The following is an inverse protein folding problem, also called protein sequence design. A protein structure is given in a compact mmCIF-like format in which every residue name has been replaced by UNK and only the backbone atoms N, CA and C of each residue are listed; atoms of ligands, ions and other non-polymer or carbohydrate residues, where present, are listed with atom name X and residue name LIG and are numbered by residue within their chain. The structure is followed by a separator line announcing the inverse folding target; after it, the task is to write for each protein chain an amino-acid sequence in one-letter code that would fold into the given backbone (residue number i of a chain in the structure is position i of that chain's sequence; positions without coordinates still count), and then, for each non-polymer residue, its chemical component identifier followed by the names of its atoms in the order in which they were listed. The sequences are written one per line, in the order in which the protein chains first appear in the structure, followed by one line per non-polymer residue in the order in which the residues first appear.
data_IF_367987473864
#
_entry.id   IF_367987473864
#
_cell.length_a   1.000
_cell.length_b   1.000
_cell.length_c   1.000
_cell.angle_alpha   90.00
_cell.angle_beta   90.00
_cell.angle_gamma   90.00
#
_symmetry.space_group_name_H-M   'P 1'
#
loop_
_entity.id
_entity.type
_entity.pdbx_description
1 polymer ?
#
# COMPACT_ATOMS: atom_id res chain seq x y z
N UNK A 1 -40.14 4.49 13.40
CA UNK A 1 -38.59 4.28 13.68
C UNK A 1 -37.91 4.98 12.88
N UNK A 2 -37.61 6.43 13.82
CA UNK A 2 -36.52 6.82 13.09
C UNK A 2 -35.26 6.52 13.12
N UNK A 3 -35.12 6.01 11.40
CA UNK A 3 -33.25 5.17 11.35
C UNK A 3 -32.41 5.95 11.97
N UNK A 4 -31.82 5.92 13.70
CA UNK A 4 -30.61 7.13 13.22
C UNK A 4 -29.92 6.22 12.99
N UNK A 5 -29.23 6.83 11.59
CA UNK A 5 -27.99 6.40 10.80
C UNK A 5 -26.80 6.78 11.99
N UNK A 6 -25.86 6.01 12.18
CA UNK A 6 -24.77 6.19 13.03
C UNK A 6 -23.34 6.57 12.00
N UNK A 7 -22.94 7.88 12.01
CA UNK A 7 -21.96 8.09 11.14
C UNK A 7 -21.02 7.16 11.47
N UNK A 8 -20.18 6.83 10.23
CA UNK A 8 -19.03 5.91 10.50
C UNK A 8 -17.64 6.24 10.00
N UNK A 9 -16.75 6.75 11.30
CA UNK A 9 -15.45 7.30 10.19
C UNK A 9 -14.21 6.42 10.53
N UNK A 10 -14.12 6.09 9.14
CA UNK A 10 -12.45 5.44 9.14
C UNK A 10 -11.36 5.77 9.70
N UNK A 11 -10.28 5.28 10.54
CA UNK A 11 -9.20 5.73 11.50
C UNK A 11 -7.81 5.43 11.03
N UNK A 12 -7.14 6.33 10.72
CA UNK A 12 -5.58 5.77 10.53
C UNK A 12 -4.70 6.75 11.39
N UNK A 13 -3.46 6.24 11.62
CA UNK A 13 -2.56 6.79 11.96
C UNK A 13 -0.85 7.34 10.79
N UNK A 14 -0.75 8.60 11.01
CA UNK A 14 0.31 9.09 10.34
C UNK A 14 1.63 8.30 9.77
N UNK A 15 2.10 7.30 11.25
CA UNK A 15 2.82 6.21 10.99
C UNK A 15 2.69 4.75 10.90
N UNK A 16 2.92 4.18 10.29
CA UNK A 16 2.98 2.30 10.32
C UNK A 16 3.80 2.02 12.09
N UNK A 17 2.57 1.68 12.70
CA UNK A 17 3.23 1.28 14.06
C UNK A 17 3.96 -0.22 13.88
N UNK A 18 4.35 -0.79 13.15
CA UNK A 18 5.50 -1.72 13.05
C UNK A 18 6.75 -1.51 12.44
N UNK A 19 7.13 -0.44 11.61
CA UNK A 19 8.44 -0.32 10.65
C UNK A 19 8.17 1.36 11.26
N UNK A 20 8.04 1.84 12.16
CA UNK A 20 8.16 3.23 12.31
C UNK A 20 8.15 4.08 10.87
N UNK A 21 7.43 4.16 10.04
CA UNK A 21 8.05 4.27 8.75
C UNK A 21 6.61 4.92 8.49
N UNK A 22 6.99 6.45 8.32
CA UNK A 22 5.89 7.22 7.64
C UNK A 22 4.91 6.48 6.41
N UNK A 23 3.57 7.45 6.91
CA UNK A 23 2.25 7.07 5.80
C UNK A 23 2.63 8.02 4.73
N UNK A 24 3.32 7.32 3.22
CA UNK A 24 3.37 8.37 2.07
C UNK A 24 2.07 8.96 1.98
N UNK A 25 1.98 9.85 0.62
CA UNK A 25 0.57 10.49 0.23
C UNK A 25 -0.15 9.83 -0.73
N UNK A 26 0.74 8.28 -1.11
CA UNK A 26 -0.10 7.42 -2.03
C UNK A 26 -0.89 6.71 -1.02
N UNK A 27 -0.38 6.14 -0.08
CA UNK A 27 -0.56 5.29 1.27
C UNK A 27 -1.88 5.84 1.81
N UNK A 28 -2.01 7.53 1.80
CA UNK A 28 -3.03 8.08 2.42
C UNK A 28 -4.29 7.68 1.65
N UNK A 29 -3.87 8.18 0.23
CA UNK A 29 -5.23 8.36 -0.64
C UNK A 29 -5.40 6.92 -1.05
N UNK A 30 -4.63 6.16 -0.85
CA UNK A 30 -5.54 4.36 -0.69
C UNK A 30 -6.40 4.18 0.33
N UNK A 31 -5.76 4.12 1.39
CA UNK A 31 -6.10 3.91 2.88
C UNK A 31 -8.01 4.62 2.97
N UNK A 32 -7.90 6.12 2.39
CA UNK A 32 -9.38 7.38 2.34
C UNK A 32 -9.84 6.45 1.00
N UNK A 33 -9.55 6.00 0.07
CA UNK A 33 -10.21 5.67 -1.09
C UNK A 33 -11.26 3.92 -1.06
N UNK A 34 -10.47 3.13 0.18
CA UNK A 34 -10.41 2.08 0.58
C UNK A 34 -11.83 2.35 1.27
N UNK A 35 -11.52 3.13 2.22
CA UNK A 35 -12.44 3.47 3.42
C UNK A 35 -14.09 3.95 3.01
N UNK A 36 -13.45 5.25 2.02
CA UNK A 36 -15.36 5.59 1.20
C UNK A 36 -15.51 4.56 0.64
N UNK A 37 -14.94 3.54 -0.71
CA UNK A 37 -15.73 3.04 -1.37
C UNK A 37 -15.82 1.31 -1.12
N UNK A 38 -15.96 1.21 0.62
CA UNK A 38 -16.26 0.41 1.56
C UNK A 38 -17.73 1.34 2.19
N UNK A 39 -18.12 2.39 2.22
CA UNK A 39 -19.29 2.72 2.53
C UNK A 39 -18.74 4.16 4.07
N UNK A 40 -17.16 4.01 4.44
CA UNK A 40 -17.18 4.76 5.71
C UNK A 40 -18.05 6.41 4.99
N UNK A 41 -18.08 7.23 6.04
CA UNK A 41 -19.03 8.40 5.74
C UNK A 41 -17.59 9.61 5.91
N UNK A 42 -16.62 8.96 6.48
CA UNK A 42 -15.73 9.38 6.49
C UNK A 42 -13.90 9.69 7.16
N UNK A 43 -13.21 10.02 6.92
CA UNK A 43 -11.86 9.49 7.60
C UNK A 43 -11.22 10.49 8.51
N UNK A 44 -10.72 9.89 9.54
CA UNK A 44 -10.50 10.41 10.79
C UNK A 44 -9.06 10.07 10.60
N UNK A 45 -7.95 11.62 10.47
CA UNK A 45 -6.54 11.46 11.03
C UNK A 45 -5.94 11.71 12.12
N UNK A 46 -5.46 10.11 13.10
CA UNK A 46 -5.28 10.36 13.97
C UNK A 46 -3.79 10.79 14.00
N UNK A 47 -3.69 11.91 15.08
CA UNK A 47 -1.77 11.86 15.34
C UNK A 47 -1.36 12.85 13.95
N UNK A 48 -2.28 13.43 13.29
CA UNK A 48 -1.80 14.89 12.35
C UNK A 48 -1.77 15.89 12.55
N UNK A 49 -0.79 16.05 13.20
CA UNK A 49 0.27 17.04 13.46
C UNK A 49 1.33 17.76 12.44
N UNK A 50 0.56 18.80 12.00
CA UNK A 50 1.38 19.47 10.87
C UNK A 50 2.15 20.38 11.63
N UNK A 51 3.15 20.88 12.51
CA UNK A 51 3.21 21.89 12.58
C UNK A 51 5.00 22.28 12.65
N UNK A 52 5.23 23.18 12.58
CA UNK A 52 6.91 23.67 12.69
C UNK A 52 7.64 22.62 13.37
N UNK A 53 7.90 22.29 14.60
CA UNK A 53 8.27 21.46 15.53
C UNK A 53 8.38 19.67 14.76
N UNK A 54 7.58 19.28 14.17
CA UNK A 54 7.74 18.13 12.86
C UNK A 54 8.28 18.56 11.90
N UNK A 55 7.75 20.01 11.11
CA UNK A 55 8.51 20.20 10.12
C UNK A 55 9.96 20.10 10.13
N UNK A 56 10.80 20.22 10.91
CA UNK A 56 12.00 19.89 11.19
C UNK A 56 12.57 19.03 11.43
N UNK A 57 11.77 17.83 11.87
CA UNK A 57 12.18 16.44 12.31
C UNK A 57 11.77 15.55 11.12
N UNK A 58 11.16 15.88 10.11
CA UNK A 58 10.89 15.51 9.23
C UNK A 58 11.41 15.87 7.73
N UNK A 59 11.98 16.81 7.54
CA UNK A 59 12.67 16.99 6.22
C UNK A 59 14.07 16.97 7.06
N UNK A 60 14.89 15.79 6.21
CA UNK A 60 16.01 15.58 5.50
C UNK A 60 16.25 15.86 4.35
N UNK A 61 17.57 16.06 4.73
CA UNK A 61 18.45 16.91 3.43
C UNK A 61 17.33 17.12 2.49
N UNK A 62 18.05 18.92 1.50
CA UNK A 62 17.02 18.86 0.53
C UNK A 62 17.31 18.23 -0.85
N UNK A 63 16.16 17.51 -1.17
CA UNK A 63 16.16 16.58 -1.78
C UNK A 63 15.71 14.91 -1.51
N UNK A 64 15.32 14.99 -0.06
CA UNK A 64 14.91 14.03 0.41
C UNK A 64 13.30 14.44 0.72
N UNK A 65 12.86 13.88 0.00
CA UNK A 65 11.60 13.77 0.71
C UNK A 65 10.70 13.05 1.72
N UNK A 66 11.24 13.11 2.47
CA UNK A 66 10.91 11.69 3.76
C UNK A 66 9.56 12.90 4.92
N UNK A 67 8.91 13.44 4.41
CA UNK A 67 7.62 14.13 5.13
C UNK A 67 7.02 12.92 5.76
N UNK A 68 6.80 12.88 7.25
CA UNK A 68 6.74 11.54 8.00
C UNK A 68 5.30 11.82 8.06
N UNK A 69 4.54 13.01 7.71
CA UNK A 69 3.22 13.64 7.73
C UNK A 69 2.86 14.27 6.21
N UNK A 70 1.69 13.41 5.47
CA UNK A 70 1.13 14.02 4.65
C UNK A 70 1.10 15.34 4.10
N UNK A 71 1.58 16.20 3.17
CA UNK A 71 1.39 17.98 3.29
C UNK A 71 0.02 17.85 3.28
N UNK A 72 -0.63 18.93 3.99
CA UNK A 72 -1.50 19.53 4.66
C UNK A 72 -2.61 19.89 3.28
N UNK A 73 -2.13 20.04 1.75
CA UNK A 73 -2.43 20.23 0.53
C UNK A 73 -3.67 18.95 0.12
N UNK A 74 -3.17 17.52 0.96
CA UNK A 74 -3.60 16.52 0.49
C UNK A 74 -5.39 16.20 1.18
N UNK A 75 -5.78 17.42 2.26
CA UNK A 75 -6.68 17.31 3.03
C UNK A 75 -8.33 17.68 2.11
N UNK A 76 -7.62 18.25 1.24
CA UNK A 76 -8.48 18.82 -0.22
C UNK A 76 -9.02 17.22 -0.96
N UNK A 77 -8.33 16.56 -0.97
CA UNK A 77 -8.13 15.31 -1.61
C UNK A 77 -9.15 14.29 -0.84
N UNK A 78 -8.82 14.12 0.58
CA UNK A 78 -8.83 12.78 1.27
C UNK A 78 -10.44 12.72 1.60
N UNK A 79 -11.42 13.78 1.50
CA UNK A 79 -12.76 13.81 1.91
C UNK A 79 -13.57 13.24 1.12
N UNK A 80 -13.32 12.85 -0.21
CA UNK A 80 -14.45 12.08 -1.21
C UNK A 80 -13.42 11.24 -2.11
N UNK A 81 -14.45 10.58 -2.58
CA UNK A 81 -13.64 9.35 -3.49
C UNK A 81 -13.80 10.21 -5.00
N UNK A 82 -14.19 11.08 -5.66
CA UNK A 82 -14.39 12.00 -6.80
C UNK A 82 -13.00 12.37 -6.50
N UNK A 83 -12.58 13.37 -5.31
CA UNK A 83 -11.24 13.79 -5.82
C UNK A 83 -9.78 12.75 -5.57
N UNK A 84 -10.57 11.87 -5.17
CA UNK A 84 -8.91 10.86 -5.21
C UNK A 84 -9.13 9.64 -6.46
N UNK A 85 -10.37 10.35 -7.15
CA UNK A 85 -10.06 9.55 -8.56
C UNK A 85 -9.09 9.88 -9.38
N UNK A 86 -8.22 8.84 -10.12
CA UNK A 86 -7.24 8.79 -10.80
C UNK A 86 -5.81 9.86 -10.35
N UNK A 87 -5.37 9.76 -9.04
CA UNK A 87 -4.58 10.38 -8.73
C UNK A 87 -3.71 8.70 -8.18
N UNK A 88 -2.69 9.08 -7.95
CA UNK A 88 -1.66 8.04 -7.55
C UNK A 88 -1.78 7.34 -6.20
N UNK A 89 -1.70 6.60 -5.72
CA UNK A 89 -1.89 5.87 -4.55
C UNK A 89 -1.55 4.56 -4.43
N UNK A 90 -1.53 4.18 -3.22
CA UNK A 90 -0.61 2.45 -2.68
C UNK A 90 -1.92 1.89 -1.82
N UNK A 91 -2.32 1.08 -2.60
CA UNK A 91 -3.18 0.17 -1.15
C UNK A 91 -1.70 -1.03 -0.81
N UNK A 92 -2.48 -1.45 0.55
CA UNK A 92 -1.00 -1.84 1.05
C UNK A 92 -1.92 -2.93 2.77
N UNK A 93 -1.15 -4.11 2.62
CA UNK A 93 -1.22 -5.32 3.46
C UNK A 93 0.05 -5.50 4.29
N UNK A 94 -0.10 -5.22 5.11
CA UNK A 94 1.37 -5.69 6.37
C UNK A 94 0.51 -6.75 7.60
N UNK A 95 1.71 -7.77 8.12
CA UNK A 95 1.48 -8.40 8.94
C UNK A 95 1.07 -8.24 10.82
N UNK A 96 0.60 -6.57 10.91
CA UNK A 96 -0.23 -5.95 11.60
C UNK A 96 0.22 -6.60 13.13
N UNK A 97 1.16 -5.60 14.08
CA UNK A 97 1.98 -5.65 15.52
C UNK A 97 0.48 -6.25 16.21
N UNK A 98 0.69 -6.98 17.06
CA UNK A 98 -0.08 -7.40 18.54
C UNK A 98 -0.38 -5.91 19.15
N UNK A 99 -1.07 -4.95 18.98
CA UNK A 99 -0.92 -4.27 20.06
C UNK A 99 -2.03 -4.18 20.80
N UNK A 100 -1.76 -4.21 22.44
CA UNK A 100 -3.06 -4.57 22.96
C UNK A 100 -3.66 -5.67 23.32
N UNK A 101 -3.02 -6.58 22.33
CA UNK A 101 -3.57 -8.07 22.55
C UNK A 101 -4.50 -8.34 21.51
N UNK A 102 -4.95 -7.45 20.50
CA UNK A 102 -5.67 -7.22 19.42
C UNK A 102 -5.47 -8.54 18.14
N UNK A 103 -5.54 -9.53 17.63
CA UNK A 103 -5.39 -9.78 16.27
C UNK A 103 -5.67 -8.77 15.40
N UNK A 104 -5.06 -8.41 14.19
CA UNK A 104 -5.55 -7.84 12.87
C UNK A 104 -5.61 -9.12 12.18
N UNK A 105 -7.05 -8.47 11.74
CA UNK A 105 -7.44 -9.86 10.93
C UNK A 105 -6.87 -9.27 9.30
N UNK A 106 -5.59 -10.01 8.94
CA UNK A 106 -4.74 -9.59 7.97
C UNK A 106 -4.27 -11.35 7.73
N UNK A 107 -3.94 -11.36 6.04
CA UNK A 107 -3.65 -12.41 5.55
C UNK A 107 -1.88 -12.42 5.79
N UNK A 108 -1.50 -11.70 6.37
CA UNK A 108 0.14 -11.56 6.41
C UNK A 108 0.50 -11.71 8.10
N UNK A 109 1.70 -12.41 8.51
CA UNK A 109 2.66 -12.78 7.10
C UNK A 109 2.16 -14.10 6.60
N UNK A 110 2.48 -14.12 5.15
CA UNK A 110 2.21 -15.40 4.46
C UNK A 110 3.26 -16.15 4.58
N UNK A 111 3.03 -17.58 4.74
CA UNK A 111 4.49 -18.36 4.78
C UNK A 111 4.12 -19.20 3.26
N UNK A 112 4.71 -19.04 1.95
CA UNK A 112 4.66 -19.95 1.10
C UNK A 112 5.73 -20.84 0.47
N UNK A 113 5.04 -22.49 1.29
CA UNK A 113 5.78 -23.32 1.21
C UNK A 113 6.45 -23.79 -0.59
N UNK A 114 7.82 -24.55 -0.46
CA UNK A 114 8.18 -24.76 -2.02
C UNK A 114 6.97 -25.46 -2.65
N UNK A 115 7.59 -25.02 -3.61
CA UNK A 115 6.45 -25.56 -5.07
C UNK A 115 5.00 -25.52 -4.68
N UNK A 116 4.68 -24.60 -3.85
CA UNK A 116 3.63 -24.61 -3.61
C UNK A 116 2.91 -22.62 -3.82
N UNK A 117 1.63 -22.83 -3.30
CA UNK A 117 1.11 -21.30 -3.63
C UNK A 117 -0.25 -21.18 -3.28
N UNK A 118 -0.43 -19.86 -3.16
CA UNK A 118 -1.35 -18.70 -2.29
C UNK A 118 -1.90 -18.09 -2.72
N UNK A 119 -3.10 -17.19 -1.83
CA UNK A 119 -3.83 -16.41 -2.14
C UNK A 119 -3.74 -15.14 -1.19
N UNK A 120 -3.95 -14.20 -2.02
CA UNK A 120 -3.99 -13.17 -0.79
C UNK A 120 -5.30 -11.50 -1.50
N UNK A 121 -6.26 -10.89 -0.96
CA UNK A 121 -7.37 -10.45 -1.89
C UNK A 121 -6.77 -9.10 -1.13
N UNK A 122 -7.09 -8.42 -1.73
CA UNK A 122 -6.67 -7.05 -2.17
C UNK A 122 -7.90 -6.34 -2.27
N UNK A 123 -8.61 -5.15 -1.75
CA UNK A 123 -9.85 -4.28 -2.17
C UNK A 123 -9.22 -3.25 -2.58
N UNK A 124 -10.14 -2.89 -3.77
CA UNK A 124 -9.23 -1.45 -4.55
C UNK A 124 -10.74 -0.85 -4.75
N UNK A 125 -10.60 0.69 -4.01
CA UNK A 125 -11.85 1.22 -4.42
C UNK A 125 -11.94 2.02 -5.45
N UNK A 126 -10.85 1.98 -6.26
CA UNK A 126 -10.67 2.70 -7.62
C UNK A 126 -11.88 2.47 -8.91
N UNK A 127 -12.51 3.32 -9.51
CA UNK A 127 -14.05 2.75 -10.37
C UNK A 127 -12.46 2.34 -11.63
N UNK A 128 -12.04 1.55 -11.78
CA UNK A 128 -10.59 1.58 -12.73
C UNK A 128 -10.92 1.29 -14.40
N UNK A 129 -12.33 0.78 -14.25
CA UNK A 129 -12.66 0.84 -16.00
C UNK A 129 -13.44 2.05 -16.08
N UNK A 130 -13.79 2.86 -15.33
CA UNK A 130 -13.98 4.37 -15.38
C UNK A 130 -12.22 4.99 -16.00
N UNK A 131 -11.18 5.09 -14.82
CA UNK A 131 -10.13 5.65 -15.21
C UNK A 131 -8.98 4.35 -14.56
N UNK A 132 -8.43 4.07 -15.58
CA UNK A 132 -7.36 3.27 -15.83
C UNK A 132 -6.25 3.47 -15.28
N UNK A 133 -5.51 2.85 -14.15
CA UNK A 133 -4.10 3.38 -13.92
C UNK A 133 -3.39 3.35 -15.61
N UNK A 134 -2.10 4.01 -15.61
CA UNK A 134 -1.39 3.60 -16.87
C UNK A 134 -0.10 2.70 -16.11
N UNK A 135 0.40 2.40 -15.07
CA UNK A 135 1.07 1.43 -14.71
C UNK A 135 0.60 1.00 -13.58
N UNK A 136 0.65 -0.11 -12.49
CA UNK A 136 0.26 -1.36 -11.90
C UNK A 136 1.66 -1.87 -11.15
N UNK A 137 1.72 -1.82 -9.97
CA UNK A 137 3.37 -1.81 -9.51
C UNK A 137 2.95 -2.51 -8.66
N UNK A 138 3.20 -4.11 -8.28
CA UNK A 138 3.53 -4.75 -6.96
C UNK A 138 4.52 -4.51 -5.98
N UNK A 139 4.50 -3.97 -5.19
CA UNK A 139 5.55 -4.63 -4.04
C UNK A 139 5.47 -5.22 -2.79
N UNK A 140 6.57 -6.27 -2.37
CA UNK A 140 6.48 -6.97 -1.67
C UNK A 140 8.12 -7.10 -0.85
N UNK A 141 7.94 -7.40 0.96
CA UNK A 141 8.93 -7.73 1.19
C UNK A 141 9.02 -9.06 1.83
N UNK A 142 10.34 -9.72 2.10
CA UNK A 142 10.67 -11.07 2.39
C UNK A 142 12.18 -11.12 2.68
N UNK A 143 12.89 -11.72 3.73
CA UNK A 143 14.02 -12.12 4.06
C UNK A 143 14.94 -13.13 3.21
N UNK A 144 13.85 -14.18 2.46
CA UNK A 144 14.49 -14.85 1.50
C UNK A 144 14.24 -14.53 0.09
N UNK A 145 15.57 -14.69 -0.62
CA UNK A 145 15.53 -14.67 -2.11
C UNK A 145 14.54 -15.41 -2.31
N UNK A 146 13.34 -14.94 -3.29
CA UNK A 146 12.53 -16.26 -3.64
C UNK A 146 12.40 -16.05 -5.15
N UNK A 147 11.75 -17.38 -5.74
CA UNK A 147 11.65 -17.35 -7.11
C UNK A 147 10.67 -17.40 -7.08
N UNK A 148 9.69 -15.88 -6.71
CA UNK A 148 8.23 -16.00 -6.63
C UNK A 148 7.42 -15.72 -8.15
N UNK A 149 6.69 -16.89 -8.81
CA UNK A 149 5.69 -16.21 -9.65
C UNK A 149 4.19 -15.49 -8.70
N UNK A 150 4.11 -14.28 -9.81
CA UNK A 150 3.17 -13.96 -9.48
C UNK A 150 1.40 -13.31 -10.63
N UNK A 151 0.13 -13.85 -9.94
CA UNK A 151 -0.84 -13.25 -10.76
C UNK A 151 -1.76 -12.81 -9.94
N UNK A 152 -2.15 -11.65 -10.96
CA UNK A 152 -3.83 -10.81 -10.63
C UNK A 152 -4.66 -10.78 -11.06
N UNK A 153 -5.41 -11.22 -10.56
CA UNK A 153 -7.03 -12.24 -11.20
C UNK A 153 -6.49 -12.69 -12.25
N UNK A 154 -5.54 -13.51 -12.12
CA UNK A 154 -5.28 -15.06 -12.94
C UNK A 154 -4.59 -14.31 -14.17
N UNK A 155 -4.13 -13.01 -14.14
CA UNK A 155 -3.36 -12.78 -15.29
C UNK A 155 -1.89 -12.67 -15.03
N UNK A 156 -0.74 -13.27 -15.46
CA UNK A 156 0.45 -13.39 -14.68
C UNK A 156 1.24 -11.92 -14.92
N UNK A 157 1.95 -11.60 -13.42
CA UNK A 157 2.92 -10.40 -13.61
C UNK A 157 4.03 -10.24 -14.72
N UNK A 158 4.40 -8.68 -15.40
CA UNK A 158 5.19 -8.96 -16.75
C UNK A 158 7.02 -9.15 -15.90
N UNK A 159 7.57 -8.57 -15.29
CA UNK A 159 8.84 -7.96 -15.34
C UNK A 159 9.59 -7.48 -13.76
N UNK A 160 10.30 -8.12 -13.04
CA UNK A 160 10.58 -7.28 -12.02
C UNK A 160 11.03 -6.12 -12.70
N UNK A 161 10.89 -4.81 -11.48
CA UNK A 161 11.50 -3.39 -12.15
C UNK A 161 12.41 -3.02 -10.85
N UNK A 162 13.91 -3.80 -11.19
CA UNK A 162 14.76 -3.41 -9.96
C UNK A 162 15.10 -1.83 -9.46
N UNK A 163 14.53 -1.00 -11.01
CA UNK A 163 15.11 0.56 -10.11
C UNK A 163 14.19 0.98 -9.37
N UNK A 164 12.65 0.70 -9.65
CA UNK A 164 11.78 1.26 -8.69
C UNK A 164 11.97 0.90 -6.91
N UNK A 165 12.46 -0.04 -6.53
CA UNK A 165 13.29 -0.71 -4.92
C UNK A 165 14.52 0.53 -4.42
N UNK A 166 15.20 0.94 -5.19
CA UNK A 166 15.86 1.87 -4.84
C UNK A 166 15.55 3.70 -4.14
N UNK A 167 14.35 4.06 -5.32
CA UNK A 167 13.65 5.06 -5.27
C UNK A 167 12.74 5.09 -4.26
N UNK A 168 12.27 4.03 -3.94
CA UNK A 168 10.41 3.82 -2.84
C UNK A 168 11.33 3.59 -1.70
N UNK A 169 12.57 2.90 -1.35
CA UNK A 169 13.72 2.57 0.09
C UNK A 169 14.19 3.70 0.18
N UNK A 170 14.31 4.73 0.15
CA UNK A 170 15.01 5.93 0.44
C UNK A 170 14.34 6.93 1.55
N UNK A 171 15.04 6.20 2.98
CA UNK A 171 13.73 6.43 4.35
C UNK A 171 13.47 5.04 4.76
N UNK A 172 13.40 4.25 4.00
CA UNK A 172 12.40 2.79 4.27
C UNK A 172 13.53 2.31 4.85
N UNK A 173 13.78 1.94 6.97
CA UNK A 173 14.45 1.04 7.17
C UNK A 173 14.22 -0.47 7.16
N UNK A 174 14.74 -1.43 6.31
CA UNK A 174 14.16 -2.48 6.40
C UNK A 174 14.82 -3.78 7.24
N UNK A 175 14.26 -4.13 7.84
CA UNK A 175 14.53 -5.34 9.09
C UNK A 175 15.97 -6.26 8.65
N UNK A 176 16.11 -6.05 9.60
CA UNK A 176 17.72 -7.03 9.48
C UNK A 176 17.54 -8.42 8.32
N UNK A 177 17.90 -8.54 7.26
CA UNK A 177 17.86 -9.36 6.46
C UNK A 177 16.48 -9.36 4.95
N UNK A 178 15.35 -8.28 5.52
CA UNK A 178 14.17 -8.30 4.86
C UNK A 178 15.05 -7.19 3.08
N UNK A 179 14.61 -7.90 2.32
CA UNK A 179 14.39 -7.02 0.71
C UNK A 179 13.26 -6.92 0.68
N UNK A 180 13.22 -5.76 -0.43
CA UNK A 180 11.46 -5.35 -1.16
C UNK A 180 12.02 -5.56 -2.41
N UNK A 181 11.13 -6.17 -3.21
CA UNK A 181 10.96 -6.71 -4.51
C UNK A 181 10.34 -5.64 -4.92
N UNK A 182 9.90 -5.20 -6.46
CA UNK A 182 9.42 -4.49 -7.30
C UNK A 182 8.46 -5.01 -8.62
N UNK A 183 7.42 -5.52 -9.10
CA UNK A 183 6.84 -6.23 -9.76
C UNK A 183 5.85 -5.59 -10.74
N UNK A 184 5.68 -5.53 -12.27
CA UNK A 184 4.98 -5.13 -12.74
C UNK A 184 4.10 -6.16 -13.05
N UNK A 185 2.78 -5.35 -12.74
CA UNK A 185 1.60 -5.96 -12.97
C UNK A 185 0.71 -5.57 -14.34
N UNK A 186 -0.21 -6.43 -14.98
CA UNK A 186 -1.27 -5.89 -16.22
C UNK A 186 -2.47 -4.78 -15.52
N UNK A 187 -2.25 -3.57 -15.82
CA UNK A 187 -3.46 -3.03 -15.03
C UNK A 187 -4.97 -3.13 -15.80
N UNK A 188 -4.65 -4.03 -16.85
CA UNK A 188 -6.02 -4.58 -17.25
C UNK A 188 -6.61 -5.28 -16.36
N UNK A 189 -5.53 -6.18 -15.68
CA UNK A 189 -5.84 -7.02 -14.35
C UNK A 189 -6.77 -6.44 -13.58
N UNK A 190 -6.45 -5.80 -13.32
CA UNK A 190 -7.14 -4.34 -11.71
C UNK A 190 -8.97 -4.40 -11.93
N UNK A 191 -9.16 -4.85 -11.06
CA UNK A 191 -10.69 -4.61 -10.87
C UNK A 191 -11.17 -3.62 -9.95
N UNK A 192 -12.45 -3.00 -9.56
CA UNK A 192 -13.03 -2.43 -8.72
C UNK A 192 -12.98 -3.40 -7.76
N UNK A 193 -12.86 -3.52 -6.13
CA UNK A 193 -13.67 -4.33 -5.46
C UNK A 193 -12.33 -5.19 -4.98
N UNK A 194 -13.16 -6.53 -4.58
CA UNK A 194 -11.34 -7.46 -4.71
C UNK A 194 -10.85 -7.93 -5.80
N UNK A 195 -9.66 -8.34 -5.66
CA UNK A 195 -8.58 -8.46 -6.29
C UNK A 195 -7.85 -9.33 -5.44
N UNK A 196 -7.89 -10.62 -6.29
CA UNK A 196 -6.79 -11.73 -5.81
C UNK A 196 -5.81 -11.74 -6.66
N UNK A 197 -4.00 -11.60 -5.38
CA UNK A 197 -2.75 -11.61 -5.77
C UNK A 197 -2.52 -13.80 -5.45
N UNK A 198 -2.65 -14.04 -6.65
CA UNK A 198 -1.77 -15.34 -6.69
C UNK A 198 -0.50 -15.30 -6.49
N UNK A 199 0.42 -15.89 -5.40
CA UNK A 199 1.78 -16.40 -5.23
C UNK A 199 2.12 -17.52 -5.14
N UNK A 200 3.13 -18.00 -6.41
CA UNK A 200 3.33 -19.28 -6.20
C UNK A 200 5.37 -19.05 -6.14
N UNK A 201 5.81 -20.08 -4.90
CA UNK A 201 7.20 -20.10 -5.10
C UNK A 201 7.35 -21.32 -5.43
N UNK A 202 8.21 -20.89 -6.50
CA UNK A 202 8.78 -21.59 -7.72
C UNK A 202 10.39 -22.38 -7.07
N UNK A 203 10.68 -22.08 -5.81
CA UNK A 203 12.09 -22.86 -5.10
C UNK A 203 11.34 -24.17 -5.01
N UNK A 204 12.68 -25.22 -4.64
CA UNK A 204 12.56 -25.90 -4.57
C UNK A 204 12.53 -26.86 -3.02
N UNK A 205 13.17 -25.58 -2.39
CA UNK A 205 14.14 -26.12 -1.01
C UNK A 205 13.39 -24.98 0.19
N UNK A 206 13.56 -24.13 -0.12
CA UNK A 206 13.01 -22.74 0.69
C UNK A 206 11.57 -22.27 0.55
N UNK A 207 11.18 -22.18 2.19
CA UNK A 207 10.01 -21.73 2.24
C UNK A 207 10.02 -19.97 1.79
N UNK A 208 9.01 -19.52 1.67
CA UNK A 208 8.94 -17.86 1.75
C UNK A 208 7.95 -17.35 2.50
N UNK A 209 8.35 -16.54 3.60
CA UNK A 209 7.31 -15.62 4.30
C UNK A 209 7.23 -14.05 3.63
N UNK A 210 6.08 -13.69 3.40
CA UNK A 210 5.82 -12.32 2.76
C UNK A 210 5.06 -11.41 4.15
N UNK A 211 6.01 -10.14 4.44
CA UNK A 211 5.46 -9.32 5.52
C UNK A 211 4.07 -8.10 5.38
N UNK A 212 4.69 -7.97 4.15
CA UNK A 212 4.37 -6.45 3.22
C UNK A 212 4.08 -6.92 1.88
N UNK A 213 2.69 -6.09 1.39
CA UNK A 213 2.14 -6.37 0.03
C UNK A 213 2.10 -4.95 -0.21
N UNK A 214 2.39 -4.17 -1.07
CA UNK A 214 1.81 -2.59 -1.47
C UNK A 214 1.69 -2.63 -2.99
N UNK A 215 0.51 -2.18 -3.60
CA UNK A 215 -0.04 -2.37 -4.47
C UNK A 215 -0.27 -0.44 -4.99
N UNK A 216 0.87 -0.08 -5.62
CA UNK A 216 0.97 0.97 -6.20
C UNK A 216 0.08 1.25 -7.50
N UNK A 217 -0.46 2.16 -7.72
CA UNK A 217 -1.51 2.57 -8.75
C UNK A 217 -0.93 3.78 -9.34
N UNK A 218 -0.11 3.82 -10.80
CA UNK A 218 -0.08 4.98 -11.35
C UNK A 218 -0.72 5.42 -12.18
N UNK A 219 -1.56 7.17 -12.16
CA UNK A 219 -2.43 7.43 -12.94
C UNK A 219 -2.02 8.99 -13.89
N UNK A 220 -1.56 9.73 -13.46
CA UNK A 220 -0.23 10.12 -14.03
C UNK A 220 1.61 10.32 -14.63
N UNK A 221 1.50 11.09 -15.45
CA UNK A 221 3.02 10.88 -16.12
C UNK A 221 3.84 11.83 -14.77
N UNK A 222 3.48 12.78 -13.90
CA UNK A 222 4.63 13.66 -13.17
C UNK A 222 5.05 12.91 -12.60
N UNK A 223 6.96 12.81 -12.42
CA UNK A 223 7.74 12.66 -11.85
C UNK A 223 7.17 12.75 -10.31
N UNK A 224 7.18 11.89 -9.77
CA UNK A 224 6.61 11.34 -8.04
C UNK A 224 8.29 11.63 -7.76
N UNK A 225 9.15 11.88 -7.98
CA UNK A 225 10.47 11.39 -7.29
C UNK A 225 10.53 10.38 -6.60
N UNK A 226 9.83 8.81 -7.31
CA UNK A 226 9.59 7.81 -6.55
C UNK A 226 8.42 7.73 -5.51
N UNK A 227 7.59 8.83 -5.35
CA UNK A 227 6.64 8.21 -4.32
C UNK A 227 5.41 8.60 -5.24
N UNK A 228 4.21 7.41 -4.86
CA UNK A 228 3.04 7.62 -4.73
C UNK A 228 2.26 7.90 -4.31
#
# INVERSE_FOLDING_TARGET
RNDLRVPVYASTDMVTYQENEPVSEGMMRGFCMHALAQGADGVYLFNYFFNDYNRGRYHTEPGEQTCRVPHPRMLHELGSRETLEGRNKIYWLSDGKREYGLRPNTPLPLCVQPQQQAEVSLFVGDRVDSIRPKELILFYRTRQPASLRLWLNGKKAMKMVPDYVSIYNKGVKLQNGEQQYAVRLPAKALKQGDNVLRIENADTASEVTIKRIELALKYGSADTHGYF
#
